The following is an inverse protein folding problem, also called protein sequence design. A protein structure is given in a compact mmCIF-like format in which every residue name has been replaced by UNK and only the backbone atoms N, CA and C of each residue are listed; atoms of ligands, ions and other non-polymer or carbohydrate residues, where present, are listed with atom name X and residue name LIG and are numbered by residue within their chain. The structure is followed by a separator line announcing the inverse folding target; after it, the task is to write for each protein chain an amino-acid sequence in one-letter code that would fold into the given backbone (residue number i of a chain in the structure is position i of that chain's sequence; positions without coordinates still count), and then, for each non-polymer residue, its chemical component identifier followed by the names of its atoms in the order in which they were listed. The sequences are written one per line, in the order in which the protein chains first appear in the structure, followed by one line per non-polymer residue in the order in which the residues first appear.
data_IF_420069991859
#
_entry.id   IF_420069991859
#
_cell.length_a   1.000
_cell.length_b   1.000
_cell.length_c   1.000
_cell.angle_alpha   90.00
_cell.angle_beta   90.00
_cell.angle_gamma   90.00
#
_symmetry.space_group_name_H-M   'P 1'
#
loop_
_entity.id
_entity.type
_entity.pdbx_description
1 polymer ?
#
# COMPACT_ATOMS: atom_id res chain seq x y z
N UNK A 1 -0.85 -9.23 25.11
CA UNK A 1 0.65 -10.21 24.28
C UNK A 1 0.50 -8.77 22.88
N UNK A 2 1.60 -8.73 23.10
CA UNK A 2 1.86 -7.74 21.72
C UNK A 2 1.42 -8.49 20.26
N UNK A 3 0.29 -8.37 19.53
CA UNK A 3 0.44 -8.79 18.31
C UNK A 3 1.23 -8.68 17.50
N UNK A 4 2.12 -9.52 16.69
CA UNK A 4 3.08 -9.26 16.28
C UNK A 4 2.59 -8.24 14.86
N UNK A 5 3.83 -7.39 14.87
CA UNK A 5 3.48 -5.97 13.92
C UNK A 5 2.88 -6.58 12.42
N UNK A 6 3.62 -7.19 12.20
CA UNK A 6 3.50 -7.83 10.69
C UNK A 6 3.69 -9.22 10.50
N UNK A 7 2.88 -9.91 10.05
CA UNK A 7 2.84 -11.34 9.14
C UNK A 7 3.62 -12.09 8.06
N UNK A 8 4.46 -12.88 7.87
CA UNK A 8 5.50 -13.37 7.20
C UNK A 8 4.43 -14.68 6.59
N UNK A 9 3.59 -14.76 5.25
CA UNK A 9 3.12 -15.42 4.43
C UNK A 9 4.36 -16.16 3.93
N UNK A 10 3.66 -17.36 3.81
CA UNK A 10 4.52 -18.65 2.84
C UNK A 10 5.99 -18.72 3.03
N UNK A 11 6.76 -18.41 4.31
CA UNK A 11 7.79 -18.54 4.66
C UNK A 11 7.94 -19.68 5.81
N UNK A 12 9.49 -19.99 5.82
CA UNK A 12 10.11 -21.45 6.46
C UNK A 12 10.48 -21.08 7.62
N UNK A 13 10.12 -21.29 8.98
CA UNK A 13 10.17 -21.14 10.44
C UNK A 13 11.80 -20.90 10.72
N UNK A 14 12.19 -21.59 10.35
CA UNK A 14 13.89 -21.68 10.37
C UNK A 14 14.47 -20.62 9.17
N UNK A 15 13.97 -19.82 8.09
CA UNK A 15 14.69 -19.14 7.58
C UNK A 15 14.82 -17.58 8.33
N UNK A 16 14.97 -16.74 7.13
CA UNK A 16 15.24 -15.61 7.58
C UNK A 16 14.55 -14.67 8.55
N UNK A 17 13.66 -14.76 8.53
CA UNK A 17 12.61 -14.11 9.29
C UNK A 17 12.38 -14.57 10.45
N UNK A 18 12.91 -15.89 11.07
CA UNK A 18 13.34 -16.09 12.56
C UNK A 18 14.12 -15.20 13.20
N UNK A 19 14.52 -14.22 12.84
CA UNK A 19 15.82 -13.60 12.95
C UNK A 19 15.39 -11.70 13.45
N UNK A 20 13.53 -11.88 13.06
CA UNK A 20 12.74 -10.43 13.33
C UNK A 20 11.65 -10.71 14.28
N UNK A 21 10.87 -9.88 15.06
CA UNK A 21 9.83 -9.84 15.93
C UNK A 21 8.24 -10.03 14.66
N UNK A 22 8.19 -10.91 14.26
CA UNK A 22 7.19 -11.02 13.25
C UNK A 22 6.48 -12.18 13.32
N UNK A 23 5.06 -11.95 13.10
CA UNK A 23 4.19 -13.79 13.14
C UNK A 23 4.25 -14.56 11.83
N UNK A 24 5.55 -15.91 11.51
CA UNK A 24 5.39 -16.44 10.90
C UNK A 24 4.89 -17.54 10.33
N UNK A 25 3.84 -17.47 9.05
CA UNK A 25 3.03 -18.72 8.83
C UNK A 25 3.73 -19.36 7.57
N UNK A 26 4.20 -20.27 8.42
CA UNK A 26 4.30 -21.46 7.69
C UNK A 26 3.62 -22.45 6.95
N UNK A 27 4.40 -24.00 6.21
CA UNK A 27 3.44 -24.72 6.05
C UNK A 27 2.68 -25.23 7.25
N UNK A 28 2.60 -25.55 8.49
CA UNK A 28 2.18 -26.31 9.23
C UNK A 28 0.72 -25.14 9.66
N UNK A 29 0.87 -23.98 9.60
CA UNK A 29 -0.33 -23.18 9.99
C UNK A 29 -1.22 -22.73 8.86
N UNK A 30 -0.83 -23.07 7.70
CA UNK A 30 -1.99 -22.95 5.89
C UNK A 30 -1.80 -21.40 6.24
N UNK A 31 -0.52 -20.68 5.58
CA UNK A 31 -0.87 -19.35 5.24
C UNK A 31 -2.18 -19.04 4.10
N UNK A 32 -2.72 -20.50 3.66
CA UNK A 32 -4.11 -19.73 2.43
C UNK A 32 -5.14 -19.34 3.75
N UNK A 33 -4.94 -19.76 4.97
CA UNK A 33 -6.05 -19.53 6.12
C UNK A 33 -5.74 -18.31 6.68
N UNK A 34 -5.30 -17.10 6.33
CA UNK A 34 -4.43 -15.84 6.79
C UNK A 34 -5.90 -15.23 6.94
N UNK A 35 -5.88 -15.07 8.21
CA UNK A 35 -7.44 -13.95 8.65
C UNK A 35 -7.19 -12.63 9.35
N UNK A 36 -5.85 -12.75 10.01
CA UNK A 36 -5.63 -11.35 11.08
C UNK A 36 -5.60 -10.29 10.23
N UNK A 37 -5.34 -9.24 10.73
CA UNK A 37 -5.61 -7.74 10.34
C UNK A 37 -3.58 -7.28 10.26
N UNK A 38 -3.01 -8.19 10.32
CA UNK A 38 -1.68 -7.30 10.58
C UNK A 38 -1.04 -6.83 9.06
N UNK A 39 -0.43 -6.19 8.36
CA UNK A 39 0.20 -6.05 7.34
C UNK A 39 1.28 -7.21 7.11
N UNK A 40 1.22 -7.51 5.78
CA UNK A 40 1.48 -8.84 5.12
C UNK A 40 2.98 -8.91 4.24
N UNK A 41 4.23 -9.42 4.64
CA UNK A 41 5.01 -9.79 3.48
C UNK A 41 4.63 -11.50 3.27
N UNK A 42 4.21 -11.50 1.78
CA UNK A 42 4.34 -12.76 1.27
C UNK A 42 5.07 -13.07 0.07
N UNK A 43 5.44 -14.76 0.51
CA UNK A 43 6.21 -15.45 -0.62
C UNK A 43 5.75 -16.58 -0.88
N UNK A 44 4.60 -16.68 -1.94
CA UNK A 44 3.45 -17.45 -2.45
C UNK A 44 4.98 -18.69 -3.41
N UNK A 45 4.66 -19.84 -2.93
CA UNK A 45 5.60 -20.66 -3.43
C UNK A 45 5.50 -20.48 -5.50
N UNK A 46 6.98 -20.22 -5.59
CA UNK A 46 7.03 -19.80 -7.48
C UNK A 46 7.07 -21.18 -8.17
N UNK A 47 7.12 -22.51 -7.60
CA UNK A 47 7.52 -23.44 -8.67
C UNK A 47 6.75 -23.51 -9.59
N UNK A 48 5.32 -23.47 -9.56
CA UNK A 48 4.08 -23.91 -10.73
C UNK A 48 4.20 -22.17 -11.83
N UNK A 49 4.46 -21.09 -11.20
CA UNK A 49 4.45 -19.64 -11.89
C UNK A 49 5.67 -19.34 -12.40
N UNK A 50 6.81 -19.64 -11.88
CA UNK A 50 8.42 -18.94 -12.18
C UNK A 50 8.70 -19.69 -14.08
N UNK A 51 9.71 -19.07 -14.83
CA UNK A 51 10.13 -19.00 -15.95
C UNK A 51 10.28 -20.74 -16.16
N UNK A 52 11.09 -21.37 -15.04
CA UNK A 52 11.73 -22.76 -14.85
C UNK A 52 10.73 -23.84 -14.85
N UNK A 53 9.15 -23.50 -14.75
CA UNK A 53 8.06 -24.44 -14.08
C UNK A 53 8.03 -25.62 -15.16
N UNK A 54 8.63 -25.65 -16.30
CA UNK A 54 8.15 -26.32 -17.63
C UNK A 54 9.96 -27.50 -17.38
N UNK A 55 10.75 -26.80 -16.24
CA UNK A 55 11.69 -28.39 -16.28
C UNK A 55 11.82 -28.90 -15.06
N UNK A 56 10.67 -29.25 -14.35
CA UNK A 56 10.04 -30.17 -13.70
C UNK A 56 8.93 -31.24 -13.86
N UNK A 57 9.54 -32.75 -14.88
CA UNK A 57 7.94 -32.75 -15.31
C UNK A 57 6.74 -33.09 -14.36
N UNK A 58 5.91 -32.93 -14.70
CA UNK A 58 4.98 -33.02 -14.25
C UNK A 58 4.43 -32.10 -13.74
N UNK A 59 4.80 -30.94 -13.59
CA UNK A 59 4.36 -29.50 -13.09
C UNK A 59 3.43 -29.30 -14.17
N UNK A 60 2.25 -28.41 -13.88
CA UNK A 60 1.10 -27.66 -14.56
C UNK A 60 1.02 -26.32 -13.96
N UNK A 61 1.56 -24.95 -14.92
CA UNK A 61 1.65 -23.91 -15.00
C UNK A 61 0.38 -23.67 -14.17
N UNK A 62 0.72 -23.20 -12.80
CA UNK A 62 -0.27 -22.09 -11.77
C UNK A 62 -0.85 -23.23 -11.13
N UNK A 63 -0.52 -24.97 -10.88
CA UNK A 63 -0.44 -25.54 -10.08
C UNK A 63 -0.12 -25.53 -8.84
N UNK A 64 -0.29 -24.33 -8.04
CA UNK A 64 0.07 -24.12 -6.49
C UNK A 64 -1.16 -23.86 -5.75
N UNK A 65 -1.71 -24.88 -5.18
CA UNK A 65 -3.09 -24.87 -4.58
C UNK A 65 -3.99 -24.02 -4.38
N UNK A 66 -3.60 -22.66 -4.78
CA UNK A 66 -4.33 -21.12 -4.41
C UNK A 66 -3.42 -20.36 -3.73
N UNK A 67 -2.41 -20.70 -3.42
CA UNK A 67 -1.62 -20.22 -2.11
C UNK A 67 -1.39 -18.67 -2.90
N UNK A 68 -0.94 -18.24 -4.13
CA UNK A 68 -0.67 -17.21 -4.71
C UNK A 68 -1.83 -16.26 -4.59
N UNK A 69 -3.40 -16.76 -5.18
CA UNK A 69 -4.66 -16.48 -4.70
C UNK A 69 -4.49 -15.67 -3.42
N UNK A 70 -4.43 -16.60 -2.45
CA UNK A 70 -4.70 -16.45 -0.94
C UNK A 70 -3.16 -14.90 -0.73
N UNK A 71 -2.39 -15.27 -1.03
CA UNK A 71 -1.50 -14.49 -0.78
C UNK A 71 -1.79 -12.83 -1.53
N UNK A 72 -2.30 -12.70 -2.76
CA UNK A 72 -2.45 -11.66 -3.05
C UNK A 72 -3.78 -10.74 -2.75
N UNK A 73 -4.82 -11.97 -1.98
CA UNK A 73 -5.99 -11.66 -1.80
C UNK A 73 -5.27 -10.90 0.34
N UNK A 74 -4.63 -11.62 0.54
CA UNK A 74 -3.87 -11.21 1.91
C UNK A 74 -3.23 -9.70 1.58
N UNK A 75 -3.00 -9.38 0.44
CA UNK A 75 -2.15 -8.13 0.23
C UNK A 75 -2.86 -6.97 0.31
N UNK A 76 -3.86 -7.09 -0.71
CA UNK A 76 -4.70 -6.47 -1.11
C UNK A 76 -5.97 -5.90 0.33
N UNK A 77 -5.87 -7.18 0.89
CA UNK A 77 -6.87 -6.72 2.23
C UNK A 77 -6.27 -6.04 3.33
N UNK A 78 -4.75 -6.42 3.68
CA UNK A 78 -4.37 -5.72 4.90
C UNK A 78 -3.03 -4.81 4.44
N UNK A 79 -3.14 -4.54 3.34
CA UNK A 79 -1.49 -4.15 3.00
C UNK A 79 -0.41 -4.87 3.21
N UNK A 80 0.67 -4.08 2.68
CA UNK A 80 1.76 -4.85 2.61
C UNK A 80 2.89 -5.15 1.10
N UNK A 81 3.09 -6.20 1.19
CA UNK A 81 4.41 -6.52 -0.04
C UNK A 81 3.90 -8.16 -0.47
N UNK A 82 3.99 -8.26 -1.63
CA UNK A 82 3.87 -9.76 -2.03
C UNK A 82 5.30 -10.04 -2.66
N UNK A 83 6.48 -10.71 -2.72
CA UNK A 83 7.59 -10.82 -3.54
C UNK A 83 7.42 -12.26 -4.41
N UNK A 84 7.93 -12.10 -5.77
CA UNK A 84 7.83 -13.38 -6.78
C UNK A 84 8.68 -13.28 -7.96
N UNK A 85 9.52 -14.18 -7.83
CA UNK A 85 10.28 -14.05 -9.49
C UNK A 85 9.75 -13.28 -10.17
N UNK A 86 10.77 -12.50 -10.74
CA UNK A 86 10.77 -12.01 -12.32
C UNK A 86 10.21 -13.04 -13.78
N UNK A 87 9.21 -12.25 -14.38
CA UNK A 87 8.28 -13.37 -15.33
C UNK A 87 7.82 -14.15 -14.74
N UNK A 88 7.13 -13.90 -13.51
CA UNK A 88 5.95 -14.57 -13.23
C UNK A 88 4.52 -15.08 -13.91
N UNK A 89 4.39 -16.16 -14.53
CA UNK A 89 3.00 -16.07 -14.71
C UNK A 89 1.93 -15.93 -14.05
N UNK A 90 2.04 -16.05 -13.00
CA UNK A 90 0.84 -15.39 -11.80
C UNK A 90 0.78 -13.98 -12.19
N UNK A 91 1.89 -12.99 -12.55
CA UNK A 91 1.38 -11.93 -12.90
C UNK A 91 0.33 -11.40 -13.84
N UNK A 92 0.24 -11.64 -14.91
CA UNK A 92 -0.52 -12.30 -16.10
C UNK A 92 -1.95 -12.08 -15.88
N UNK A 93 -1.68 -13.45 -14.83
CA UNK A 93 -3.22 -14.53 -14.88
C UNK A 93 -3.94 -13.39 -13.61
N UNK A 94 -3.47 -13.07 -13.15
CA UNK A 94 -3.94 -12.45 -11.99
C UNK A 94 -4.50 -11.23 -12.35
N UNK A 95 -3.72 -10.64 -13.52
CA UNK A 95 -4.10 -9.06 -13.69
C UNK A 95 -3.30 -7.98 -12.92
N UNK A 96 -2.62 -8.79 -13.01
CA UNK A 96 -1.39 -7.50 -12.01
C UNK A 96 -0.60 -6.50 -12.84
N UNK A 97 0.15 -5.85 -12.84
CA UNK A 97 0.71 -4.55 -14.10
C UNK A 97 2.24 -4.84 -13.23
N UNK A 98 2.61 -6.07 -15.20
CA UNK A 98 3.90 -6.15 -14.29
C UNK A 98 5.15 -5.13 -14.65
N UNK A 99 5.85 -5.15 -13.70
CA UNK A 99 7.01 -4.38 -13.45
C UNK A 99 7.82 -3.90 -15.00
N UNK A 100 8.37 -2.51 -15.16
CA UNK A 100 9.44 -2.79 -16.34
C UNK A 100 10.88 -2.24 -15.31
N UNK A 101 12.02 -2.81 -16.05
CA UNK A 101 13.24 -3.04 -14.97
C UNK A 101 13.78 -1.32 -15.81
N UNK A 102 14.63 -0.93 -14.13
CA UNK A 102 15.17 0.21 -13.95
C UNK A 102 13.83 1.83 -13.75
N UNK A 103 12.27 1.43 -13.96
CA UNK A 103 11.99 2.51 -13.82
C UNK A 103 11.46 2.41 -12.37
N UNK A 104 11.61 1.60 -11.38
CA UNK A 104 11.02 1.80 -9.79
C UNK A 104 9.74 1.33 -10.05
N UNK A 105 8.78 2.44 -9.05
CA UNK A 105 7.54 1.89 -8.96
C UNK A 105 6.79 2.44 -9.55
N UNK A 106 6.10 1.69 -10.29
CA UNK A 106 4.96 2.23 -11.14
C UNK A 106 3.59 1.35 -10.25
N UNK A 107 2.43 2.57 -10.23
CA UNK A 107 1.24 2.32 -9.94
C UNK A 107 0.08 1.28 -10.75
N UNK A 108 -0.51 0.48 -10.19
CA UNK A 108 -1.42 -0.38 -10.84
C UNK A 108 -2.73 0.66 -10.95
N UNK A 109 -3.16 0.97 -12.23
CA UNK A 109 -4.10 1.93 -12.49
C UNK A 109 -5.56 0.57 -12.18
N UNK A 110 -5.85 0.17 -11.90
CA UNK A 110 -6.69 -1.02 -12.00
C UNK A 110 -6.52 -1.30 -10.52
N UNK A 111 -6.01 -1.51 -9.90
CA UNK A 111 -5.96 -2.35 -8.54
C UNK A 111 -4.81 -1.44 -7.09
N UNK A 112 -5.33 -1.75 -6.06
CA UNK A 112 -5.09 -0.55 -5.08
C UNK A 112 -3.54 -0.61 -4.96
N UNK A 113 -1.91 -1.09 -5.34
CA UNK A 113 -1.33 -1.67 -5.26
C UNK A 113 -0.02 -0.75 -6.49
N UNK A 114 1.32 -1.09 -6.05
CA UNK A 114 2.42 -0.66 -6.78
C UNK A 114 2.71 -2.06 -7.13
N UNK A 115 3.59 -2.17 -8.48
CA UNK A 115 4.63 -3.05 -8.78
C UNK A 115 6.00 -2.30 -9.54
N UNK A 116 7.27 -2.95 -8.53
CA UNK A 116 8.24 -3.06 -8.71
C UNK A 116 9.44 -4.06 -9.45
N UNK A 117 10.38 -3.84 -9.88
CA UNK A 117 11.76 -4.96 -10.42
C UNK A 117 12.59 -4.65 -9.18
N UNK A 118 13.26 -5.46 -9.01
CA UNK A 118 15.25 -5.06 -7.67
C UNK A 118 15.87 -6.21 -8.42
N UNK A 119 16.68 -6.00 -7.62
CA UNK A 119 17.84 -7.54 -7.96
C UNK A 119 18.16 -8.09 -6.77
N UNK A 120 17.78 -9.28 -5.82
CA UNK A 120 18.21 -9.52 -4.14
C UNK A 120 19.98 -9.61 -4.13
N UNK A 121 20.36 -9.38 -5.18
CA UNK A 121 22.15 -9.31 -5.25
C UNK A 121 22.42 -7.91 -4.50
N UNK A 122 22.01 -6.76 -5.07
CA UNK A 122 21.80 -5.49 -4.12
C UNK A 122 21.79 -5.65 -2.84
N UNK A 123 21.11 -6.50 -1.95
CA UNK A 123 21.19 -6.92 -0.82
C UNK A 123 21.68 -7.99 -0.17
N UNK A 124 22.46 -8.60 -0.88
CA UNK A 124 23.37 -9.09 -0.25
C UNK A 124 23.27 -11.08 -1.28
N UNK A 125 22.13 -10.71 -1.64
CA UNK A 125 22.10 -11.85 -2.84
C UNK A 125 23.14 -12.36 -3.59
N UNK A 126 24.15 -13.92 -3.54
CA UNK A 126 25.15 -14.06 -4.01
C UNK A 126 24.93 -14.41 -6.18
N UNK A 127 23.66 -14.48 -6.11
CA UNK A 127 23.23 -14.27 -8.11
C UNK A 127 22.38 -12.99 -7.90
N UNK A 128 22.06 -12.71 -9.29
CA UNK A 128 21.74 -11.45 -9.98
C UNK A 128 20.21 -12.31 -9.28
N UNK A 129 19.43 -12.37 -8.66
CA UNK A 129 18.17 -12.77 -8.69
C UNK A 129 16.87 -11.99 -8.63
N UNK A 130 16.52 -11.67 -9.65
CA UNK A 130 15.64 -10.41 -10.75
C UNK A 130 14.53 -11.09 -9.78
N UNK A 131 13.70 -10.19 -8.90
CA UNK A 131 12.15 -10.23 -8.16
C UNK A 131 11.60 -9.47 -8.60
N UNK A 132 10.21 -9.24 -8.40
CA UNK A 132 8.79 -8.76 -8.63
C UNK A 132 8.29 -8.40 -7.18
N UNK A 133 8.10 -7.09 -6.92
CA UNK A 133 7.66 -6.66 -5.92
C UNK A 133 6.08 -6.36 -6.05
N UNK A 134 4.62 -6.59 -5.52
CA UNK A 134 3.39 -5.62 -5.54
C UNK A 134 3.31 -5.56 -4.18
N UNK A 135 3.45 -4.02 -4.25
CA UNK A 135 3.12 -3.46 -2.87
C UNK A 135 1.95 -2.71 -2.62
N UNK A 136 1.23 -3.13 -1.64
CA UNK A 136 -0.53 -2.19 -1.13
C UNK A 136 -0.19 -1.45 0.28
N UNK A 137 -0.18 -0.06 0.17
CA UNK A 137 -0.54 0.83 1.26
C UNK A 137 -1.49 1.78 0.45
N UNK A 138 -1.83 2.80 1.47
CA UNK A 138 -2.35 4.34 1.77
C UNK A 138 -1.03 5.60 1.20
N UNK A 139 0.46 5.01 1.18
CA UNK A 139 1.40 6.02 0.81
C UNK A 139 2.01 5.53 -0.28
N UNK A 140 2.68 6.55 -1.32
CA UNK A 140 3.65 5.90 -2.19
C UNK A 140 5.12 4.91 -1.47
N UNK A 141 5.29 3.99 -1.82
CA UNK A 141 6.39 3.25 -1.60
C UNK A 141 7.46 3.56 -1.22
N UNK A 142 8.80 4.35 -0.65
CA UNK A 142 9.37 4.20 -1.07
C UNK A 142 10.77 3.81 -1.99
N UNK A 143 11.81 4.66 -2.07
CA UNK A 143 12.61 4.42 -3.71
C UNK A 143 13.38 3.03 -2.88
N UNK A 144 13.79 1.78 -3.80
CA UNK A 144 14.60 0.94 -3.65
C UNK A 144 15.89 0.70 -4.17
N UNK A 145 16.48 0.03 -4.37
CA UNK A 145 17.92 0.29 -5.22
C UNK A 145 17.41 -0.79 -6.72
N UNK A 146 16.69 0.15 -7.73
CA UNK A 146 16.33 0.04 -9.14
C UNK A 146 17.45 -0.20 -10.30
N UNK A 147 18.54 0.02 -9.87
CA UNK A 147 19.63 0.09 -10.29
C UNK A 147 20.03 -1.41 -11.06
N UNK A 148 20.34 -1.52 -12.12
CA UNK A 148 20.81 -2.80 -13.47
C UNK A 148 21.37 -3.91 -12.09
N UNK A 149 21.68 -4.92 -12.79
CA UNK A 149 21.85 -6.25 -11.44
C UNK A 149 23.20 -6.31 -11.83
N UNK A 150 23.79 -6.24 -10.09
CA UNK A 150 25.09 -6.02 -10.08
C UNK A 150 25.98 -7.33 -10.16
N UNK A 151 25.62 -8.50 -11.24
CA UNK A 151 26.12 -9.58 -11.55
C UNK A 151 25.81 -10.54 -10.51
N UNK A 152 26.68 -11.83 -10.93
CA UNK A 152 26.56 -12.88 -9.13
C UNK A 152 26.54 -13.92 -10.17
N UNK A 153 26.56 -14.54 -9.28
CA UNK A 153 27.01 -16.47 -9.38
C UNK A 153 25.39 -16.82 -10.80
N UNK A 154 25.86 -17.72 -11.72
CA UNK A 154 24.59 -18.37 -12.18
C UNK A 154 23.68 -19.04 -10.93
N UNK A 155 22.40 -18.38 -10.81
CA UNK A 155 21.34 -18.84 -10.37
C UNK A 155 21.03 -20.60 -9.86
N UNK A 156 21.32 -21.03 -11.11
CA UNK A 156 21.18 -22.61 -11.59
C UNK A 156 22.55 -23.97 -10.90
N UNK A 157 23.76 -22.71 -10.64
CA UNK A 157 25.08 -23.48 -9.96
C UNK A 157 24.90 -23.01 -8.49
N UNK A 158 24.15 -22.55 -7.92
CA UNK A 158 23.51 -22.47 -6.34
C UNK A 158 22.92 -23.42 -6.01
N UNK A 159 22.93 -24.19 -4.62
CA UNK A 159 21.93 -25.16 -4.09
C UNK A 159 20.77 -25.08 -3.78
N UNK A 160 20.18 -25.82 -3.68
CA UNK A 160 18.27 -25.63 -4.20
C UNK A 160 18.12 -24.74 -2.24
N UNK A 161 18.62 -24.80 -1.04
CA UNK A 161 18.22 -24.13 -0.32
C UNK A 161 19.05 -22.35 -0.27
N UNK A 162 20.61 -22.62 -1.11
CA UNK A 162 20.83 -21.12 -1.42
C UNK A 162 20.32 -20.16 -2.24
N UNK A 163 19.18 -21.00 -3.66
CA UNK A 163 18.55 -20.34 -3.99
C UNK A 163 17.22 -19.36 -4.02
N UNK A 164 16.81 -20.33 -2.55
CA UNK A 164 15.50 -20.08 -2.15
C UNK A 164 15.46 -18.93 -1.18
N UNK A 165 16.94 -18.84 -0.64
CA UNK A 165 17.52 -17.55 0.86
C UNK A 165 16.90 -16.48 0.27
N UNK A 166 16.05 -15.93 1.25
CA UNK A 166 16.16 -14.39 1.16
C UNK A 166 17.16 -13.98 2.08
N UNK A 167 17.91 -12.98 1.15
CA UNK A 167 18.63 -12.19 1.73
C UNK A 167 18.78 -11.20 2.80
N UNK A 168 18.86 -11.03 4.06
CA UNK A 168 19.10 -10.47 5.57
C UNK A 168 18.43 -9.06 5.01
N UNK A 169 18.83 -8.04 4.42
CA UNK A 169 18.70 -6.68 4.00
C UNK A 169 17.51 -6.90 2.73
N UNK A 170 17.38 -8.21 2.05
CA UNK A 170 15.89 -7.73 1.37
C UNK A 170 15.01 -7.80 2.11
N UNK A 171 14.87 -8.84 3.27
CA UNK A 171 14.24 -9.35 4.43
C UNK A 171 13.37 -8.19 5.06
N UNK A 172 14.44 -7.00 6.11
CA UNK A 172 14.20 -6.01 6.48
C UNK A 172 13.45 -5.31 5.36
N UNK A 173 13.86 -4.65 3.96
CA UNK A 173 13.21 -3.94 3.17
C UNK A 173 11.81 -4.51 3.28
N UNK A 174 11.74 -5.50 2.87
CA UNK A 174 10.03 -5.72 2.82
C UNK A 174 9.48 -5.77 4.27
N UNK A 175 9.89 -5.75 5.38
CA UNK A 175 9.30 -5.89 6.46
C UNK A 175 8.84 -4.30 6.80
N UNK A 176 9.87 -3.25 5.97
CA UNK A 176 9.73 -1.84 6.32
C UNK A 176 8.74 -1.52 5.52
N UNK A 177 8.24 -2.14 4.46
CA UNK A 177 7.29 -2.29 3.48
C UNK A 177 6.04 -1.99 3.77
N UNK A 178 5.78 -3.38 4.79
CA UNK A 178 5.08 -4.17 5.57
C UNK A 178 4.38 -2.88 6.09
N UNK A 179 5.45 -2.73 7.11
CA UNK A 179 5.45 -1.57 8.04
C UNK A 179 4.61 0.14 8.06
N UNK A 180 5.10 0.27 6.70
CA UNK A 180 5.09 1.74 5.91
C UNK A 180 3.32 1.69 5.77
N UNK A 181 3.11 0.85 5.15
CA UNK A 181 1.44 0.32 4.41
C UNK A 181 0.57 0.04 6.06
N UNK A 182 1.17 -0.28 7.21
CA UNK A 182 0.39 -0.01 8.56
C UNK A 182 0.17 1.44 8.74
N UNK A 183 1.56 1.92 8.93
CA UNK A 183 1.27 3.59 9.49
C UNK A 183 0.87 4.17 8.70
N UNK A 184 0.57 4.29 7.02
CA UNK A 184 -0.24 4.50 6.76
C UNK A 184 -1.97 4.93 6.58
N UNK A 185 -2.39 3.52 6.57
CA UNK A 185 -3.67 3.52 7.43
C UNK A 185 -4.03 3.84 8.40
N UNK A 186 -3.51 3.87 9.84
CA UNK A 186 -3.66 4.77 10.95
C UNK A 186 -3.67 5.94 10.87
N UNK A 187 -2.89 6.57 10.12
CA UNK A 187 -2.65 7.98 9.78
C UNK A 187 -4.45 8.54 9.35
N UNK A 188 -4.61 7.58 8.10
CA UNK A 188 -5.51 7.88 7.44
C UNK A 188 -7.49 7.53 8.50
N UNK A 189 -7.05 6.60 9.18
CA UNK A 189 -8.21 6.09 10.21
C UNK A 189 -8.11 8.06 11.15
N UNK A 190 -6.90 7.84 11.54
CA UNK A 190 -7.03 9.05 12.38
C UNK A 190 -7.91 10.34 11.91
N UNK A 191 -7.30 10.67 10.89
CA UNK A 191 -7.24 11.80 9.34
C UNK A 191 -9.11 11.52 9.31
N UNK A 192 -10.13 10.33 8.97
CA UNK A 192 -11.24 10.19 9.13
C UNK A 192 -12.15 10.84 10.47
N UNK A 193 -11.27 10.48 11.59
CA UNK A 193 -12.13 10.41 13.01
C UNK A 193 -12.25 11.59 13.43
N UNK A 194 -10.87 12.59 12.71
CA UNK A 194 -11.39 14.32 12.92
C UNK A 194 -12.16 14.66 11.99
N UNK A 195 -12.23 14.22 10.90
CA UNK A 195 -13.13 14.61 9.88
C UNK A 195 -14.69 14.53 10.06
N UNK A 196 -14.89 13.58 10.81
CA UNK A 196 -16.23 12.88 11.47
C UNK A 196 -16.38 14.00 12.68
N UNK A 197 -15.57 13.89 13.61
CA UNK A 197 -15.59 15.10 14.58
C UNK A 197 -15.87 16.32 14.23
N UNK A 198 -14.74 17.19 13.53
CA UNK A 198 -15.60 18.69 12.27
C UNK A 198 -16.74 18.49 12.20
N UNK A 199 -17.44 17.22 11.16
CA UNK A 199 -18.41 17.18 10.69
C UNK A 199 -19.58 17.16 11.95
N UNK A 200 -19.98 16.36 12.71
CA UNK A 200 -20.45 16.42 14.18
C UNK A 200 -20.46 18.32 14.75
N UNK A 201 -19.60 18.88 14.81
CA UNK A 201 -19.41 19.93 15.75
C UNK A 201 -20.19 21.01 14.46
N UNK A 202 -20.36 20.82 13.23
CA UNK A 202 -20.99 21.35 12.37
C UNK A 202 -22.37 21.49 12.32
N UNK A 203 -22.73 20.12 12.45
CA UNK A 203 -24.55 19.90 12.88
C UNK A 203 -24.99 20.28 13.85
N UNK A 204 -23.90 20.47 14.81
CA UNK A 204 -24.65 21.31 16.40
C UNK A 204 -24.70 22.55 16.51
N UNK A 205 -23.57 23.14 15.34
CA UNK A 205 -23.72 24.65 15.39
C UNK A 205 -24.62 25.38 14.51
N UNK A 206 -25.02 24.56 13.20
CA UNK A 206 -26.36 24.69 12.76
C UNK A 206 -27.57 24.64 13.25
N UNK A 207 -27.75 23.29 14.07
CA UNK A 207 -29.11 23.59 15.29
C UNK A 207 -28.97 24.26 16.33
N UNK A 208 -27.73 24.78 16.70
CA UNK A 208 -27.68 26.05 17.63
C UNK A 208 -28.16 26.96 17.06
N UNK A 209 -28.21 27.91 15.67
CA UNK A 209 -28.85 29.05 15.58
C UNK A 209 -30.46 29.03 16.04
N UNK A 210 -31.03 29.52 16.66
CA UNK A 210 -31.97 29.83 16.72
C UNK A 210 -32.69 31.39 16.53
N UNK A 211 -33.38 31.20 15.06
CA UNK A 211 -34.01 32.22 14.28
C UNK A 211 -33.94 32.52 13.18
N UNK A 212 -35.06 31.23 12.33
CA UNK A 212 -35.24 32.26 11.33
C UNK A 212 -36.94 31.39 11.64
N UNK A 213 -37.45 32.50 12.69
CA UNK A 213 -38.93 33.10 13.02
C UNK A 213 -39.25 34.09 12.07
N UNK A 214 -40.57 34.03 11.34
CA UNK A 214 -41.37 34.52 10.47
C UNK A 214 -40.87 36.46 10.95
N UNK A 215 -40.96 37.21 9.82
CA UNK A 215 -41.48 38.81 9.77
C UNK A 215 -42.72 38.68 8.99
N UNK A 216 -43.65 39.04 9.98
CA UNK A 216 -45.28 39.68 9.01
C UNK A 216 -44.99 41.30 9.02
N UNK A 217 -45.08 41.46 8.37
CA UNK A 217 -46.06 42.53 7.60
C UNK A 217 -46.57 44.61 8.49
N UNK A 218 -46.11 45.18 7.95
CA UNK A 218 -46.68 46.66 7.89
C UNK A 218 -47.56 47.12 9.27
N UNK A 219 -47.06 48.07 9.77
CA UNK A 219 -48.11 49.66 8.99
C UNK A 219 -47.36 51.03 9.93
N UNK A 220 -47.45 51.99 9.08
CA UNK A 220 -47.63 53.65 9.61
C UNK A 220 -47.43 53.83 11.32
N UNK A 221 -46.97 54.93 11.24
CA UNK A 221 -47.42 56.16 11.85
C UNK A 221 -46.20 57.44 11.84
N UNK A 222 -45.91 58.00 10.93
CA UNK A 222 -46.54 59.52 10.81
C UNK A 222 -46.01 61.16 11.33
N UNK A 223 -45.50 61.46 10.66
CA UNK A 223 -44.94 63.08 10.86
C UNK A 223 -43.37 63.37 11.12
N UNK A 224 -43.18 64.15 10.28
CA UNK A 224 -42.82 65.33 9.53
C UNK A 224 -41.29 65.86 10.10
N UNK A 225 -40.56 66.54 9.27
CA UNK A 225 -40.88 67.60 8.33
C UNK A 225 -39.25 67.76 7.59
N UNK A 226 -39.43 68.16 6.36
CA UNK A 226 -38.88 68.97 5.73
C UNK A 226 -37.68 69.76 6.04
N UNK A 227 -36.29 69.46 5.17
CA UNK A 227 -35.96 71.20 4.81
C UNK A 227 -34.63 70.80 3.79
N UNK A 228 -35.00 71.25 2.39
CA UNK A 228 -34.01 71.46 1.46
C UNK A 228 -32.74 70.99 1.51
N UNK A 229 -31.79 70.28 -0.04
CA UNK A 229 -32.09 70.82 -1.19
C UNK A 229 -31.14 72.07 -1.64
N UNK A 230 -30.03 71.58 -2.07
CA UNK A 230 -28.94 72.66 -3.02
C UNK A 230 -27.71 71.96 -3.19
N UNK A 231 -27.08 72.08 -4.44
CA UNK A 231 -25.49 71.45 -4.70
C UNK A 231 -25.10 72.28 -5.85
N UNK A 232 -23.18 72.07 -6.05
CA UNK A 232 -22.86 72.21 -6.91
C UNK A 232 -21.47 73.03 -6.38
N UNK A 233 -19.97 72.25 -6.97
CA UNK A 233 -19.08 73.12 -8.03
C UNK A 233 -17.83 74.22 -7.33
N UNK A 234 -16.84 74.43 -6.92
CA UNK A 234 -15.38 74.62 -8.18
C UNK A 234 -15.02 75.92 -7.76
N UNK A 235 -13.68 75.78 -7.79
CA UNK A 235 -12.68 76.70 -7.69
C UNK A 235 -12.17 78.26 -7.16
N UNK A 236 -10.88 78.70 -6.69
CA UNK A 236 -10.39 79.00 -7.63
C UNK A 236 -8.74 79.70 -6.50
N UNK A 237 -7.56 79.52 -6.64
CA UNK A 237 -6.83 80.59 -6.13
C UNK A 237 -6.66 81.48 -4.99
N UNK A 238 -5.38 80.96 -4.36
CA UNK A 238 -4.68 82.20 -4.43
C UNK A 238 -3.21 81.50 -3.74
#
# INVERSE_FOLDING_TARGET
MNTPAIAILFADRDGVYSSFPVDIWDKSRDARCYDGDSPVVAHPPCESWGKLYAMKKGRRLGDDDGCFAAALAAVERVGGVLEHPEGSFAWPKFGLLPPEQGKGWIKDPFRPGWSCQVYQGHYGHPAAKSTWLYYVGSVPPPALNFSSSPGGRDLCRLSSRARRTTPLYFAQALIDLAELARRGELVELAGREQLAELARRRELVDLAVPGKLAWPINLVHRCDLAYLAVPAHRSQLV
#
